data_IF_291753855566
#
_entry.id   IF_291753855566
#
_cell.length_a   1.000
_cell.length_b   1.000
_cell.length_c   1.000
_cell.angle_alpha   90.00
_cell.angle_beta   90.00
_cell.angle_gamma   90.00
#
_symmetry.space_group_name_H-M   'P 1'
#
loop_
_entity.id
_entity.type
_entity.pdbx_description
1 polymer ?
#
# COMPACT_ATOMS: atom_id res chain seq x y z
N UNK A 1 15.83 -6.72 3.01
CA UNK A 1 15.00 -5.89 2.82
C UNK A 1 15.67 -5.41 1.73
N UNK A 2 15.01 -5.18 0.62
CA UNK A 2 15.57 -4.19 -0.75
C UNK A 2 15.92 -2.99 -0.37
N UNK A 3 17.15 -2.02 0.10
CA UNK A 3 16.68 -0.76 0.02
C UNK A 3 16.37 -0.01 -0.85
N UNK A 4 15.21 0.34 -0.77
CA UNK A 4 14.53 1.81 -1.95
C UNK A 4 14.81 2.94 -0.99
N UNK A 5 15.82 3.42 -1.98
CA UNK A 5 16.18 4.98 -1.49
C UNK A 5 15.91 6.06 -2.54
N UNK A 6 15.40 6.86 -1.56
CA UNK A 6 15.07 8.20 -2.38
C UNK A 6 16.70 9.07 -1.69
N UNK A 7 17.53 9.63 -2.56
CA UNK A 7 18.20 10.49 -2.42
C UNK A 7 17.58 12.41 -3.02
N UNK A 8 17.48 13.00 -2.06
CA UNK A 8 16.79 14.86 -2.26
C UNK A 8 17.83 15.24 -1.31
N UNK A 9 18.29 16.73 -2.31
CA UNK A 9 19.04 17.22 -1.66
C UNK A 9 20.44 16.60 -0.58
N UNK A 10 20.73 15.52 -1.24
CA UNK A 10 21.63 14.93 -0.65
C UNK A 10 22.24 14.10 0.70
N UNK A 11 20.51 13.85 1.10
CA UNK A 11 20.00 13.21 2.13
C UNK A 11 19.10 12.02 1.45
N UNK A 12 19.69 11.02 2.32
CA UNK A 12 18.82 9.72 1.49
C UNK A 12 17.42 9.67 2.55
N UNK A 13 16.47 8.79 2.24
CA UNK A 13 15.01 8.58 2.49
C UNK A 13 15.09 7.04 2.12
N UNK A 14 15.16 5.99 3.67
CA UNK A 14 14.66 4.86 3.56
C UNK A 14 13.34 4.12 3.56
N UNK A 15 12.97 3.33 3.34
CA UNK A 15 11.40 2.66 3.24
C UNK A 15 10.82 2.99 2.28
N UNK A 16 10.50 2.32 1.61
CA UNK A 16 9.11 2.12 0.63
C UNK A 16 7.95 3.28 1.23
N UNK A 17 7.27 2.90 1.91
CA UNK A 17 6.32 3.80 3.17
C UNK A 17 6.79 4.89 3.21
N UNK A 18 7.67 5.23 3.88
CA UNK A 18 8.50 6.78 4.18
C UNK A 18 8.55 7.35 2.86
N UNK A 19 9.27 6.69 1.74
CA UNK A 19 9.64 7.65 0.28
C UNK A 19 7.97 8.12 -0.22
N UNK A 20 6.83 7.62 -0.48
CA UNK A 20 5.76 8.14 -0.41
C UNK A 20 5.57 8.99 0.25
N UNK A 21 5.12 8.86 1.79
CA UNK A 21 5.34 10.24 2.81
C UNK A 21 5.86 11.33 2.20
N UNK A 22 7.48 11.02 1.98
CA UNK A 22 7.99 11.98 1.34
C UNK A 22 7.87 12.98 0.51
N UNK A 23 7.42 11.86 -0.59
CA UNK A 23 7.03 12.59 -2.05
C UNK A 23 6.05 13.45 -1.45
N UNK A 24 4.73 13.23 -0.65
CA UNK A 24 3.56 13.82 -0.62
C UNK A 24 3.70 14.97 0.22
N UNK A 25 4.62 15.35 0.95
CA UNK A 25 4.65 16.54 1.31
C UNK A 25 6.49 17.40 1.04
N UNK A 26 7.13 16.65 0.13
CA UNK A 26 7.88 17.61 -0.41
C UNK A 26 7.87 18.03 -2.17
N UNK A 27 7.16 17.47 -2.61
CA UNK A 27 6.22 17.89 -3.62
C UNK A 27 5.09 18.58 -4.24
N UNK A 28 4.99 19.79 -4.62
CA UNK A 28 3.86 19.97 -5.33
C UNK A 28 2.92 19.51 -6.23
N UNK A 29 1.48 19.04 -5.37
CA UNK A 29 0.60 17.97 -6.73
C UNK A 29 -1.06 17.79 -5.34
N UNK A 30 -1.64 17.33 -5.97
CA UNK A 30 -2.53 16.61 -5.29
C UNK A 30 -2.18 15.77 -4.30
N UNK A 31 -3.08 15.80 -3.26
CA UNK A 31 -2.20 15.30 -2.00
C UNK A 31 -2.96 13.68 -1.44
N UNK A 32 -1.91 12.87 -1.83
CA UNK A 32 -2.29 10.92 -1.57
C UNK A 32 -2.42 11.13 0.03
N UNK A 33 -2.61 11.81 1.10
CA UNK A 33 -2.72 11.63 2.34
C UNK A 33 -4.14 12.81 3.07
N UNK A 34 -5.25 12.02 3.36
CA UNK A 34 -5.94 12.82 3.98
C UNK A 34 -6.07 14.15 4.85
N UNK A 35 -6.79 15.23 4.76
CA UNK A 35 -6.30 16.72 5.53
C UNK A 35 -6.03 15.87 7.24
N UNK A 36 -7.31 15.26 7.46
CA UNK A 36 -7.52 15.36 9.28
C UNK A 36 -6.78 14.42 9.86
N UNK A 37 -6.41 14.42 10.68
CA UNK A 37 -5.68 13.54 11.42
C UNK A 37 -6.19 11.49 11.92
N UNK A 38 -7.16 11.98 12.31
CA UNK A 38 -7.93 10.30 12.24
C UNK A 38 -7.54 10.01 10.39
N UNK A 39 -8.36 10.18 10.20
CA UNK A 39 -8.08 9.50 8.64
C UNK A 39 -6.79 9.72 8.12
N UNK A 40 -6.04 10.41 8.20
CA UNK A 40 -4.32 9.77 8.49
C UNK A 40 -3.89 8.75 8.95
N UNK A 41 -4.70 8.72 10.20
CA UNK A 41 -3.95 7.66 10.97
C UNK A 41 -4.41 6.11 10.27
N UNK A 42 -5.77 6.21 10.16
CA UNK A 42 -6.13 5.05 9.21
C UNK A 42 -5.29 4.94 7.95
N UNK A 43 -5.39 6.01 6.92
CA UNK A 43 -4.45 5.56 5.48
C UNK A 43 -3.20 4.82 6.21
N UNK A 44 -2.54 5.41 7.11
CA UNK A 44 -1.21 4.47 7.55
C UNK A 44 -1.30 2.98 7.76
N UNK A 45 -2.23 2.99 9.37
CA UNK A 45 -2.93 1.59 9.77
C UNK A 45 -2.40 0.54 8.53
N UNK A 46 -3.96 0.46 7.40
CA UNK A 46 -3.89 0.31 5.55
C UNK A 46 -2.74 -0.04 5.26
N UNK A 47 -1.85 0.99 4.75
CA UNK A 47 -0.64 0.92 4.05
C UNK A 47 0.10 -0.23 5.08
N UNK A 48 0.19 -0.33 6.29
CA UNK A 48 1.47 -1.03 7.29
C UNK A 48 0.72 -2.27 7.30
N UNK A 49 -0.82 -2.49 7.46
CA UNK A 49 -1.49 -3.95 7.40
C UNK A 49 -0.90 -4.47 6.02
N UNK A 50 -0.88 -3.89 5.30
CA UNK A 50 -0.47 -4.36 3.78
C UNK A 50 0.93 -4.95 3.15
N UNK A 51 1.86 -3.87 4.01
CA UNK A 51 3.68 -4.25 4.06
C UNK A 51 3.56 -5.38 5.16
N UNK A 52 3.24 -5.74 6.21
CA UNK A 52 3.04 -6.31 7.15
C UNK A 52 2.86 -7.86 6.68
N UNK A 53 1.31 -7.85 6.56
CA UNK A 53 0.75 -9.03 5.95
C UNK A 53 0.87 -9.65 4.90
N UNK A 54 0.07 -8.76 3.75
CA UNK A 54 0.20 -9.19 2.28
C UNK A 54 1.54 -9.36 1.44
N UNK A 55 2.33 -8.57 1.87
CA UNK A 55 3.65 -8.17 1.15
C UNK A 55 4.68 -9.30 1.74
N UNK A 56 4.81 -9.68 3.32
CA UNK A 56 4.92 -10.52 4.32
C UNK A 56 4.56 -11.98 3.66
N UNK A 57 3.17 -12.17 3.30
CA UNK A 57 2.72 -13.48 2.84
C UNK A 57 3.42 -13.90 1.43
N UNK A 58 3.44 -12.74 0.78
CA UNK A 58 4.01 -13.03 -0.44
C UNK A 58 5.13 -13.92 -0.99
N UNK A 59 6.18 -13.26 0.19
CA UNK A 59 7.74 -13.70 0.15
C UNK A 59 7.76 -14.91 0.60
N UNK A 60 6.54 -15.80 1.24
CA UNK A 60 6.71 -17.33 1.87
C UNK A 60 6.50 -18.00 1.30
N UNK A 61 6.49 -19.17 0.76
CA UNK A 61 6.53 -20.03 0.42
C UNK A 61 5.07 -20.80 0.27
N UNK A 62 4.13 -21.11 1.85
CA UNK A 62 3.04 -21.15 1.86
C UNK A 62 2.59 -19.86 2.40
N UNK A 63 2.36 -18.77 1.82
CA UNK A 63 2.17 -17.60 2.00
C UNK A 63 0.66 -17.40 1.35
N UNK A 64 -0.08 -18.31 0.69
CA UNK A 64 -1.12 -18.28 -0.36
C UNK A 64 -2.44 -17.96 0.62
N UNK A 65 -2.28 -18.46 1.77
CA UNK A 65 -3.76 -18.66 2.61
C UNK A 65 -3.77 -17.73 3.09
N UNK A 66 -2.19 -16.90 3.58
CA UNK A 66 -2.37 -15.53 4.36
C UNK A 66 -2.35 -14.39 3.30
N UNK A 67 -2.55 -14.07 2.38
CA UNK A 67 -1.80 -13.33 1.27
C UNK A 67 -3.58 -13.46 0.21
N UNK A 68 -4.25 -14.25 0.21
CA UNK A 68 -5.85 -14.49 0.46
C UNK A 68 -6.37 -13.99 1.22
N UNK A 69 -6.45 -14.04 2.47
CA UNK A 69 -7.34 -13.63 3.59
C UNK A 69 -6.75 -12.07 3.76
N UNK A 70 -5.79 -11.72 3.20
CA UNK A 70 -5.59 -9.96 3.83
C UNK A 70 -6.05 -9.62 2.49
N UNK A 71 -6.06 -10.31 1.03
CA UNK A 71 -7.27 -9.53 -0.01
C UNK A 71 -8.63 -9.78 0.13
N UNK A 72 -9.05 -10.43 0.95
CA UNK A 72 -10.53 -10.33 1.72
C UNK A 72 -10.62 -9.52 2.40
N UNK A 73 -9.95 -9.01 3.50
CA UNK A 73 -10.00 -7.84 4.08
C UNK A 73 -9.74 -6.47 3.40
N UNK A 74 -9.25 -6.64 2.21
CA UNK A 74 -8.93 -5.25 1.94
C UNK A 74 -10.16 -4.91 0.42
N UNK A 75 -10.20 -6.46 0.67
CA UNK A 75 -11.61 -5.93 -0.82
C UNK A 75 -13.40 -5.90 0.37
N UNK A 76 -13.42 -6.32 1.35
CA UNK A 76 -14.44 -5.80 2.76
C UNK A 76 -14.25 -4.22 2.48
N UNK A 77 -12.74 -3.96 3.19
CA UNK A 77 -12.74 -2.51 3.35
C UNK A 77 -13.01 -1.39 2.61
N UNK A 78 -12.53 -2.04 1.14
CA UNK A 78 -13.02 -1.26 0.07
C UNK A 78 -14.68 -0.86 -0.55
N UNK A 79 -15.42 -2.37 -0.38
CA UNK A 79 -16.63 -2.01 0.12
C UNK A 79 -17.30 -1.06 0.96
N UNK A 80 -17.06 -1.01 1.81
CA UNK A 80 -17.05 -0.31 2.90
C UNK A 80 -16.98 1.57 2.50
N UNK A 81 -15.86 1.95 2.01
CA UNK A 81 -15.54 3.14 1.22
C UNK A 81 -17.23 3.41 0.07
N UNK A 82 -17.66 2.43 -0.49
CA UNK A 82 -18.49 2.99 -1.33
C UNK A 82 -17.86 3.77 -2.65
N UNK A 83 -16.58 3.85 -3.14
CA UNK A 83 -15.82 4.60 -3.53
C UNK A 83 -14.92 3.74 -4.28
N UNK A 84 -14.35 3.98 -5.35
CA UNK A 84 -13.31 3.95 -6.27
C UNK A 84 -12.53 3.50 -5.73
N UNK A 85 -11.75 4.07 -4.91
CA UNK A 85 -10.40 4.01 -4.04
C UNK A 85 -10.27 4.15 -2.44
N UNK A 86 -9.90 4.13 -1.61
CA UNK A 86 -9.22 3.66 -0.41
C UNK A 86 -9.59 5.39 -0.45
N UNK A 87 -8.59 6.33 -1.28
CA UNK A 87 -8.30 8.17 -1.12
C UNK A 87 -9.80 8.21 -1.21
N UNK A 88 -11.28 7.57 -1.63
CA UNK A 88 -12.71 8.01 -2.10
C UNK A 88 -12.50 8.09 -3.48
N UNK A 89 -12.57 9.26 -3.94
CA UNK A 89 -13.05 9.73 -5.61
C UNK A 89 -12.02 9.98 -6.18
N UNK A 90 -10.57 10.28 -5.83
CA UNK A 90 -9.20 9.69 -6.45
C UNK A 90 -8.64 8.79 -5.32
N UNK A 91 -7.26 8.28 -6.19
CA UNK A 91 -6.17 7.45 -5.52
C UNK A 91 -5.63 8.13 -4.52
N UNK A 92 -5.58 7.92 -3.00
CA UNK A 92 -4.99 8.24 -2.37
C UNK A 92 -3.75 7.26 -2.21
N UNK A 93 -2.98 7.10 -0.58
CA UNK A 93 -2.35 6.74 -0.35
C UNK A 93 -1.94 5.15 -0.06
N UNK A 94 -3.00 4.62 0.55
CA UNK A 94 -3.05 3.14 0.74
C UNK A 94 -3.36 2.40 -0.72
N UNK A 95 -4.01 3.12 -2.06
CA UNK A 95 -4.47 3.01 -3.28
C UNK A 95 -3.04 2.93 -3.88
N UNK A 96 -1.86 3.52 -3.67
CA UNK A 96 -0.43 3.49 -3.98
C UNK A 96 0.12 2.34 -3.42
N UNK A 97 -0.28 2.34 -2.42
CA UNK A 97 0.66 1.16 -1.61
C UNK A 97 0.32 0.20 -2.45
N UNK A 98 -1.16 -0.66 -2.42
CA UNK A 98 -1.51 -1.65 -2.73
C UNK A 98 -1.84 -1.96 -4.42
N UNK A 99 -1.72 -0.60 -5.20
CA UNK A 99 -1.18 -0.42 -6.50
C UNK A 99 -0.08 -0.80 -6.89
N UNK A 100 1.12 -0.88 -6.04
CA UNK A 100 2.16 -1.02 -6.22
C UNK A 100 2.18 -3.15 -6.38
N UNK A 101 1.44 -3.34 -5.85
CA UNK A 101 1.60 -4.61 -5.50
C UNK A 101 0.45 -5.54 -6.23
N UNK A 102 -0.60 -5.39 -6.95
CA UNK A 102 -1.16 -5.50 -7.84
C UNK A 102 -0.58 -6.90 -9.13
N UNK A 103 0.41 -6.10 -9.80
CA UNK A 103 1.33 -7.24 -10.69
C UNK A 103 1.60 -8.13 -10.28
N UNK A 104 2.36 -8.01 -8.90
CA UNK A 104 2.63 -9.02 -7.83
C UNK A 104 1.94 -9.88 -7.82
N UNK A 105 0.56 -9.56 -7.18
CA UNK A 105 -0.50 -10.35 -6.96
C UNK A 105 -1.20 -11.28 -7.70
N UNK A 106 -0.82 -10.97 -9.14
CA UNK A 106 -1.46 -11.57 -10.10
C UNK A 106 -0.26 -12.39 -10.97
N UNK A 107 0.59 -12.48 -10.61
CA UNK A 107 1.95 -13.15 -10.88
C UNK A 107 1.62 -14.34 -10.08
N UNK A 108 1.57 -14.16 -8.50
CA UNK A 108 1.44 -15.05 -7.69
C UNK A 108 0.25 -15.93 -8.17
N UNK A 109 -0.57 -15.12 -8.29
CA UNK A 109 -2.21 -16.27 -8.60
C UNK A 109 -2.01 -16.79 -9.79
N UNK A 110 -0.94 -16.62 -10.70
CA UNK A 110 -1.24 -17.76 -11.90
C UNK A 110 0.14 -18.27 -11.35
N UNK A 111 0.97 -18.04 -10.92
CA UNK A 111 1.63 -19.37 -9.99
C UNK A 111 0.94 -20.34 -9.11
N UNK A 112 -0.31 -19.60 -8.51
CA UNK A 112 -0.88 -20.86 -7.58
C UNK A 112 -1.61 -21.66 -7.79
N UNK A 113 -1.93 -21.67 -9.74
CA UNK A 113 -3.09 -22.15 -10.04
C UNK A 113 -4.27 -22.29 -9.55
N UNK A 114 -5.25 -21.41 -10.01
CA UNK A 114 -6.42 -20.95 -10.19
C UNK A 114 -6.77 -21.01 -11.58
#
# INVERSE_FOLDING_TARGET
TVPVLLIHGGKPVRSSLNIILYVDEAFAGPSLLPAGCHARAVARYWADFIDDTLVEAMYKAEGRNQAAAAIEVLEGALRECSKPFFGGDNAGYVDVVLGSLLPWVCAADATWGT
#
